data_IF_616177212917
#
_entry.id   IF_616177212917
#
_cell.length_a   1.000
_cell.length_b   1.000
_cell.length_c   1.000
_cell.angle_alpha   90.00
_cell.angle_beta   90.00
_cell.angle_gamma   90.00
#
_symmetry.space_group_name_H-M   'P 1'
#
loop_
_entity.id
_entity.type
_entity.pdbx_description
1 polymer ?
#
# COMPACT_ATOMS: atom_id res chain seq x y z
N UNK A 1 20.07 -13.87 11.49
CA UNK A 1 19.01 -14.76 10.36
C UNK A 1 18.63 -13.91 8.85
N UNK A 2 18.92 -14.64 8.46
CA UNK A 2 18.07 -13.87 6.89
C UNK A 2 16.87 -14.76 6.44
N UNK A 3 15.93 -14.15 7.02
CA UNK A 3 14.68 -14.31 6.84
C UNK A 3 13.73 -14.33 5.23
N UNK A 4 13.20 -15.10 4.80
CA UNK A 4 12.29 -14.53 3.39
C UNK A 4 11.67 -13.00 3.87
N UNK A 5 11.83 -12.10 2.90
CA UNK A 5 11.72 -10.92 2.84
C UNK A 5 9.96 -10.64 1.91
N UNK A 6 8.60 -10.33 2.43
CA UNK A 6 7.92 -10.25 1.85
C UNK A 6 7.57 -8.38 1.83
N UNK A 7 7.95 -7.88 0.56
CA UNK A 7 7.60 -6.57 0.67
C UNK A 7 5.88 -6.12 0.25
N UNK A 8 5.00 -5.48 1.45
CA UNK A 8 3.78 -5.11 1.32
C UNK A 8 3.46 -3.93 0.94
N UNK A 9 4.34 -3.58 0.49
CA UNK A 9 4.49 -1.93 -0.67
C UNK A 9 5.07 -1.63 -1.15
N UNK A 10 5.00 -2.04 -2.53
CA UNK A 10 5.91 -1.59 -3.82
C UNK A 10 4.78 -0.83 -4.73
N UNK A 11 5.59 0.24 -5.71
CA UNK A 11 4.55 0.84 -6.84
C UNK A 11 5.14 0.19 -7.79
N UNK A 12 4.51 -1.10 -8.31
CA UNK A 12 4.58 -1.28 -9.72
C UNK A 12 3.60 -0.88 -10.89
N UNK A 13 3.80 -0.09 -11.80
CA UNK A 13 2.62 1.15 -11.85
C UNK A 13 2.84 1.71 -13.24
N UNK A 14 1.86 1.85 -14.46
CA UNK A 14 2.05 2.22 -15.76
C UNK A 14 2.70 3.97 -16.03
N UNK A 15 3.57 3.98 -15.28
CA UNK A 15 4.68 4.86 -15.33
C UNK A 15 4.33 6.36 -16.88
N UNK A 16 4.24 5.73 -18.02
CA UNK A 16 3.89 6.47 -19.03
C UNK A 16 2.59 7.46 -18.78
N UNK A 17 1.44 7.00 -17.62
CA UNK A 17 -0.08 7.76 -17.55
C UNK A 17 0.89 8.49 -16.31
N UNK A 18 2.10 8.97 -15.66
CA UNK A 18 2.19 9.47 -14.81
C UNK A 18 2.37 11.03 -15.17
N UNK A 19 1.68 12.25 -14.44
CA UNK A 19 1.71 13.49 -15.18
C UNK A 19 3.37 13.94 -15.17
N UNK A 20 3.58 14.65 -16.32
CA UNK A 20 5.14 15.36 -16.55
C UNK A 20 5.73 15.50 -15.30
N UNK A 21 4.99 16.77 -14.97
CA UNK A 21 5.14 17.07 -14.16
C UNK A 21 5.97 16.47 -12.29
N UNK A 22 4.81 15.26 -11.95
CA UNK A 22 5.42 14.56 -11.11
C UNK A 22 6.49 13.51 -11.20
N UNK A 23 6.48 13.53 -12.77
CA UNK A 23 7.66 12.01 -12.93
C UNK A 23 8.99 13.02 -13.31
N UNK A 24 8.44 14.57 -13.45
CA UNK A 24 9.89 15.20 -13.14
C UNK A 24 10.88 15.67 -12.23
N UNK A 25 9.62 15.92 -11.04
CA UNK A 25 10.37 15.61 -9.89
C UNK A 25 10.76 14.22 -8.78
N UNK A 26 10.04 13.04 -9.30
CA UNK A 26 10.68 12.51 -9.51
C UNK A 26 12.33 11.88 -9.89
N UNK A 27 12.42 12.18 -11.44
CA UNK A 27 13.59 12.26 -11.96
C UNK A 27 14.81 12.76 -11.25
N UNK A 28 14.15 14.25 -10.68
CA UNK A 28 14.99 14.73 -9.75
C UNK A 28 15.92 14.28 -8.83
N UNK A 29 15.41 13.14 -7.98
CA UNK A 29 15.83 11.85 -6.78
C UNK A 29 16.04 10.70 -7.18
N UNK A 30 15.93 10.35 -8.47
CA UNK A 30 16.15 9.00 -8.85
C UNK A 30 17.04 8.87 -10.61
N UNK A 31 18.42 8.77 -10.30
CA UNK A 31 18.86 8.70 -11.18
C UNK A 31 18.50 7.44 -12.23
N UNK A 32 17.89 6.72 -11.59
CA UNK A 32 18.04 5.07 -12.25
C UNK A 32 16.21 5.62 -12.83
N UNK A 33 15.61 6.36 -13.28
CA UNK A 33 14.35 6.45 -13.63
C UNK A 33 14.55 5.32 -15.48
N UNK A 34 15.47 5.56 -15.58
CA UNK A 34 15.61 4.75 -17.12
C UNK A 34 15.44 2.93 -16.71
N UNK A 35 15.91 2.56 -15.67
CA UNK A 35 16.19 1.25 -15.96
C UNK A 35 14.41 0.83 -14.71
N UNK A 36 13.86 1.73 -14.03
CA UNK A 36 12.71 1.45 -13.09
C UNK A 36 11.85 1.74 -14.31
N UNK A 37 11.96 2.61 -15.69
CA UNK A 37 10.62 2.08 -16.48
C UNK A 37 10.56 0.75 -17.19
N UNK A 38 12.06 0.31 -17.56
CA UNK A 38 12.26 -1.03 -18.12
C UNK A 38 11.34 -1.72 -17.22
N UNK A 39 11.34 -2.49 -15.65
CA UNK A 39 10.97 -2.85 -14.62
C UNK A 39 9.32 -2.51 -15.08
N UNK A 40 8.71 -1.33 -15.20
CA UNK A 40 7.42 -1.17 -14.97
C UNK A 40 6.78 -1.70 -15.93
N UNK A 41 7.31 -2.39 -17.10
CA UNK A 41 7.01 -2.78 -18.02
C UNK A 41 7.39 -4.22 -19.18
N UNK A 42 8.46 -4.72 -18.01
CA UNK A 42 8.98 -6.25 -18.50
C UNK A 42 8.82 -6.90 -17.12
N UNK A 43 7.49 -7.95 -16.64
CA UNK A 43 7.86 -8.19 -15.44
C UNK A 43 9.20 -9.34 -15.83
N UNK A 44 9.69 -9.87 -16.40
CA UNK A 44 10.82 -10.90 -16.26
C UNK A 44 11.93 -9.85 -15.63
N UNK A 45 12.13 -8.30 -15.82
CA UNK A 45 13.04 -8.01 -15.45
C UNK A 45 12.68 -6.94 -13.69
N UNK A 46 11.39 -7.35 -13.57
CA UNK A 46 11.04 -7.40 -12.06
C UNK A 46 11.58 -8.45 -11.10
N UNK A 47 11.05 -9.66 -11.88
CA UNK A 47 11.89 -11.20 -10.95
C UNK A 47 13.11 -10.97 -11.17
N UNK A 48 14.05 -10.67 -12.58
CA UNK A 48 15.36 -10.54 -11.66
C UNK A 48 16.06 -9.74 -11.09
N UNK A 49 14.95 -8.41 -10.85
CA UNK A 49 15.31 -7.65 -10.24
C UNK A 49 14.69 -8.25 -8.23
N UNK A 50 14.10 -8.56 -7.78
CA UNK A 50 13.80 -9.70 -6.90
C UNK A 50 14.41 -10.47 -6.46
N UNK A 51 15.13 -10.90 -7.45
CA UNK A 51 16.15 -12.40 -6.85
C UNK A 51 17.62 -11.49 -6.55
N UNK A 52 17.70 -10.52 -7.58
CA UNK A 52 19.16 -10.09 -6.61
C UNK A 52 19.21 -8.68 -5.41
N UNK A 53 17.31 -8.57 -5.14
CA UNK A 53 17.45 -7.92 -3.90
C UNK A 53 16.82 -9.38 -3.06
N UNK A 54 17.30 -10.21 -3.34
CA UNK A 54 16.45 -11.16 -2.20
C UNK A 54 14.99 -11.22 -1.73
N UNK A 55 14.14 -10.48 -2.27
CA UNK A 55 12.76 -10.15 -2.26
C UNK A 55 12.00 -11.78 -3.05
N UNK A 56 11.31 -12.59 -1.46
CA UNK A 56 10.39 -13.39 -2.05
C UNK A 56 9.21 -13.12 -2.90
N UNK A 57 8.77 -12.05 -2.19
CA UNK A 57 6.90 -11.59 -3.34
C UNK A 57 7.01 -10.18 -2.73
N UNK A 58 6.19 -9.11 -3.67
CA UNK A 58 5.70 -8.12 -3.60
C UNK A 58 4.29 -7.52 -3.50
N UNK A 59 3.62 -6.99 -2.70
CA UNK A 59 2.35 -6.63 -2.91
C UNK A 59 2.77 -4.90 -3.42
N UNK A 60 2.04 -4.97 -5.03
CA UNK A 60 2.12 -4.03 -5.88
C UNK A 60 0.57 -3.23 -6.15
N UNK A 61 0.61 -1.63 -5.28
CA UNK A 61 -0.05 -0.83 -4.79
C UNK A 61 -0.42 0.01 -6.21
N UNK A 62 -1.39 0.29 -6.49
CA UNK A 62 -2.06 0.79 -7.99
C UNK A 62 -3.53 1.17 -7.23
N UNK A 63 -3.34 2.53 -7.35
CA UNK A 63 -4.44 3.25 -6.85
C UNK A 63 -4.95 3.94 -8.69
N UNK A 64 -6.07 4.55 -9.00
CA UNK A 64 -6.83 5.38 -9.56
C UNK A 64 -7.21 6.81 -9.40
N UNK A 65 -5.90 7.81 -9.63
CA UNK A 65 -6.19 8.84 -9.43
C UNK A 65 -5.95 10.03 -10.30
N UNK A 66 -6.42 10.14 -11.45
CA UNK A 66 -6.62 11.31 -12.72
C UNK A 66 -6.00 12.57 -12.35
N UNK A 67 -6.72 12.54 -11.60
CA UNK A 67 -6.73 14.10 -11.16
C UNK A 67 -4.93 14.84 -10.84
N UNK A 68 -4.34 13.90 -9.78
CA UNK A 68 -3.10 14.34 -8.82
C UNK A 68 -2.45 13.47 -10.14
N UNK A 69 -2.25 11.69 -10.20
CA UNK A 69 -1.28 11.26 -10.36
C UNK A 69 -1.22 11.13 -12.20
N UNK A 70 -2.46 11.24 -12.91
CA UNK A 70 -2.66 11.02 -14.27
C UNK A 70 -3.21 9.70 -14.30
N UNK A 71 -3.19 8.51 -13.34
CA UNK A 71 -3.88 7.06 -13.07
C UNK A 71 -5.21 7.34 -13.31
N UNK A 72 -5.33 6.69 -14.69
CA UNK A 72 -7.05 6.40 -14.85
C UNK A 72 -7.52 5.02 -14.40
N UNK A 73 -8.39 4.15 -14.96
CA UNK A 73 -8.60 2.99 -14.56
C UNK A 73 -8.46 1.53 -14.91
N UNK A 74 -7.46 1.82 -16.18
CA UNK A 74 -6.64 1.41 -16.93
C UNK A 74 -5.34 0.71 -15.85
N UNK A 75 -4.85 1.07 -14.71
CA UNK A 75 -4.29 0.89 -13.88
C UNK A 75 -4.45 -0.60 -13.48
N UNK A 76 -5.49 -1.13 -13.35
CA UNK A 76 -6.20 -2.41 -12.43
C UNK A 76 -6.09 -3.26 -13.71
N UNK A 77 -5.98 -3.08 -14.78
CA UNK A 77 -5.84 -4.23 -16.07
C UNK A 77 -4.04 -4.16 -16.24
N UNK A 78 -3.78 -3.11 -16.12
CA UNK A 78 -1.87 -3.28 -16.01
C UNK A 78 -1.85 -4.42 -14.66
N UNK A 79 -2.22 -3.94 -13.50
CA UNK A 79 -2.06 -4.54 -12.29
C UNK A 79 -1.80 -5.93 -12.55
N UNK A 80 -3.63 -6.33 -12.68
CA UNK A 80 -3.85 -7.63 -12.95
C UNK A 80 -2.75 -8.33 -14.24
N UNK A 81 -2.46 -7.50 -15.25
CA UNK A 81 -2.21 -8.67 -16.67
C UNK A 81 -0.70 -8.72 -16.22
N UNK A 82 0.25 -7.60 -15.84
CA UNK A 82 1.72 -7.39 -15.15
C UNK A 82 1.94 -8.98 -14.05
N UNK A 83 1.14 -8.99 -12.90
CA UNK A 83 1.08 -9.95 -11.85
C UNK A 83 0.61 -11.26 -12.23
N UNK A 84 -0.20 -11.47 -13.31
CA UNK A 84 -0.50 -13.17 -14.35
C UNK A 84 1.00 -13.34 -15.11
N UNK A 85 1.75 -12.31 -15.36
CA UNK A 85 3.11 -12.94 -15.70
C UNK A 85 4.70 -13.38 -14.50
N UNK A 86 4.53 -12.74 -13.55
CA UNK A 86 5.28 -12.97 -12.22
C UNK A 86 5.15 -14.48 -11.45
N UNK A 87 4.24 -14.92 -12.05
CA UNK A 87 4.54 -16.37 -11.20
C UNK A 87 4.12 -16.79 -9.88
N UNK A 88 3.13 -15.67 -9.38
CA UNK A 88 2.56 -15.53 -8.00
C UNK A 88 3.43 -14.79 -7.13
N UNK A 89 4.50 -14.40 -8.13
CA UNK A 89 5.45 -13.35 -6.93
C UNK A 89 5.20 -12.19 -6.82
N UNK A 90 3.96 -11.35 -7.38
CA UNK A 90 3.48 -10.44 -7.34
C UNK A 90 2.13 -10.15 -7.01
N UNK A 91 1.78 -9.92 -6.12
CA UNK A 91 0.01 -9.79 -5.47
C UNK A 91 -0.19 -8.30 -5.83
N UNK A 92 -1.19 -8.38 -6.78
CA UNK A 92 -1.61 -7.38 -7.20
C UNK A 92 -3.01 -6.49 -6.94
N UNK A 93 -2.89 -4.80 -6.11
CA UNK A 93 -3.78 -4.44 -5.83
C UNK A 93 -4.11 -3.23 -6.78
N UNK A 94 -5.53 -3.36 -6.78
CA UNK A 94 -6.01 -1.93 -7.67
C UNK A 94 -6.94 -1.08 -6.98
N UNK A 95 -7.63 -0.37 -7.58
CA UNK A 95 -8.82 0.80 -6.78
C UNK A 95 -9.99 1.11 -7.68
N UNK A 96 -10.97 1.54 -7.08
CA UNK A 96 -11.69 2.07 -7.48
C UNK A 96 -11.94 3.47 -7.22
N UNK A 97 -12.25 4.78 -7.74
CA UNK A 97 -12.20 5.93 -7.58
C UNK A 97 -13.70 6.57 -6.90
N UNK A 98 -13.54 6.81 -5.33
CA UNK A 98 -14.39 6.64 -3.98
C UNK A 98 -15.77 7.87 -4.97
N UNK A 99 -15.23 9.35 -5.56
CA UNK A 99 -15.86 10.31 -5.99
C UNK A 99 -15.95 10.02 -7.52
N UNK A 100 -15.29 9.67 -8.57
CA UNK A 100 -15.58 10.03 -9.47
C UNK A 100 -16.44 9.00 -10.28
N UNK A 101 -16.43 7.40 -9.28
CA UNK A 101 -16.77 6.16 -10.28
C UNK A 101 -18.36 6.57 -9.97
N UNK A 102 -19.13 6.50 -11.46
CA UNK A 102 -20.33 6.13 -11.48
C UNK A 102 -21.72 4.33 -11.30
N UNK A 103 -20.19 3.88 -11.11
CA UNK A 103 -20.69 2.49 -11.24
C UNK A 103 -19.94 1.50 -10.60
N UNK A 104 -19.97 2.11 -9.01
CA UNK A 104 -19.07 1.17 -8.06
C UNK A 104 -19.11 -0.20 -8.16
N UNK A 105 -20.31 -1.20 -8.08
CA UNK A 105 -20.92 -2.48 -8.04
C UNK A 105 -20.07 -2.70 -9.14
N UNK A 106 -20.13 -2.44 -10.64
CA UNK A 106 -20.10 -3.14 -11.80
C UNK A 106 -17.88 -3.02 -11.55
N UNK A 107 -17.90 -2.06 -11.18
CA UNK A 107 -16.33 -1.84 -11.18
C UNK A 107 -15.49 -2.28 -10.18
N UNK A 108 -16.35 -2.70 -8.77
CA UNK A 108 -15.88 -3.54 -8.10
C UNK A 108 -15.72 -5.49 -8.52
N UNK A 109 -17.37 -5.87 -9.17
CA UNK A 109 -17.24 -6.85 -9.54
C UNK A 109 -16.05 -6.93 -10.49
N UNK A 110 -15.28 -5.63 -12.00
CA UNK A 110 -14.21 -6.04 -12.75
C UNK A 110 -13.46 -6.27 -12.12
N UNK A 111 -12.78 -5.88 -10.61
CA UNK A 111 -11.28 -5.87 -10.06
C UNK A 111 -11.59 -7.26 -9.12
N UNK A 112 -12.90 -7.86 -9.43
CA UNK A 112 -12.43 -9.25 -8.66
C UNK A 112 -12.35 -10.03 -9.92
N UNK A 113 -13.04 -10.64 -10.95
CA UNK A 113 -12.74 -10.64 -11.97
C UNK A 113 -11.97 -10.94 -12.56
N UNK A 114 -10.93 -9.69 -12.84
CA UNK A 114 -9.49 -9.68 -12.65
C UNK A 114 -8.34 -10.10 -11.94
N UNK A 115 -8.76 -10.55 -10.83
CA UNK A 115 -8.17 -11.62 -9.70
C UNK A 115 -7.09 -10.55 -8.92
N UNK A 116 -7.62 -9.23 -8.52
CA UNK A 116 -6.95 -8.44 -7.94
C UNK A 116 -7.11 -8.95 -6.56
N UNK A 117 -6.71 -8.92 -5.40
CA UNK A 117 -6.32 -9.12 -3.90
C UNK A 117 -6.33 -9.00 -3.06
N UNK A 118 -6.52 -6.83 -3.35
CA UNK A 118 -6.94 -6.08 -2.65
C UNK A 118 -7.25 -4.47 -3.13
N UNK A 119 -7.91 -3.71 -2.37
CA UNK A 119 -7.88 -2.42 -2.82
C UNK A 119 -7.22 -1.46 -1.97
N UNK A 120 -6.76 -0.34 -3.46
CA UNK A 120 -6.03 1.03 -2.59
C UNK A 120 -7.14 2.10 -2.49
N UNK A 121 -7.24 2.53 -1.70
CA UNK A 121 -7.40 3.85 -1.09
C UNK A 121 -6.35 5.10 -0.34
N UNK A 122 -6.69 5.96 -1.78
CA UNK A 122 -6.24 7.10 -1.28
C UNK A 122 -6.29 8.44 -1.29
N UNK A 123 -7.01 8.62 0.71
CA UNK A 123 -7.85 10.07 0.56
C UNK A 123 -7.43 11.17 0.13
N UNK A 124 -5.62 11.45 0.22
CA UNK A 124 -5.10 12.55 0.36
C UNK A 124 -4.96 13.03 -1.72
N UNK A 125 -5.25 12.34 -2.35
CA UNK A 125 -5.54 12.05 -3.80
C UNK A 125 -7.05 11.42 -4.40
N UNK A 126 -7.99 11.02 -3.66
CA UNK A 126 -8.82 10.76 -3.87
C UNK A 126 -9.62 11.59 -2.96
N UNK A 127 -9.67 13.03 -2.85
CA UNK A 127 -10.31 13.37 -1.61
C UNK A 127 -11.71 13.02 -1.07
N UNK A 128 -11.62 12.68 -0.14
CA UNK A 128 -12.53 12.29 0.85
C UNK A 128 -12.33 11.23 1.98
N UNK A 129 -12.93 11.53 3.39
CA UNK A 129 -12.27 11.00 4.32
C UNK A 129 -12.42 9.73 4.04
N UNK A 130 -11.83 8.52 4.46
CA UNK A 130 -12.43 6.96 4.84
C UNK A 130 -13.92 6.62 5.33
N UNK A 131 -14.00 7.50 6.23
CA UNK A 131 -15.56 7.37 6.74
C UNK A 131 -16.59 8.30 5.83
N UNK A 132 -16.47 8.68 5.19
CA UNK A 132 -17.48 9.67 4.32
C UNK A 132 -18.60 8.67 3.68
N UNK A 133 -18.77 7.12 3.79
CA UNK A 133 -19.85 6.17 3.22
C UNK A 133 -21.32 7.25 4.53
N UNK A 134 -21.10 7.11 5.62
CA UNK A 134 -21.18 7.59 6.96
C UNK A 134 -22.25 9.28 6.15
N UNK A 135 -21.19 10.10 5.50
CA UNK A 135 -21.64 11.09 5.37
C UNK A 135 -22.58 11.46 3.83
N UNK A 136 -22.74 9.81 2.99
CA UNK A 136 -23.69 10.13 2.07
C UNK A 136 -22.35 9.11 0.75
N UNK A 137 -21.35 8.97 0.77
CA UNK A 137 -20.34 8.76 0.00
C UNK A 137 -21.13 7.23 -0.04
N UNK A 138 -22.28 6.53 -1.32
CA UNK A 138 -22.67 5.17 -1.50
C UNK A 138 -21.39 4.39 -1.96
N UNK A 139 -20.29 5.37 -2.94
CA UNK A 139 -19.50 4.57 -3.89
C UNK A 139 -18.52 3.86 -2.51
N UNK A 140 -18.24 4.60 -1.53
CA UNK A 140 -17.26 4.22 -0.85
C UNK A 140 -18.12 3.07 0.13
N UNK A 141 -19.00 3.09 0.83
CA UNK A 141 -19.56 2.10 1.43
C UNK A 141 -19.59 0.48 0.33
N UNK A 142 -20.15 0.86 -1.16
CA UNK A 142 -19.83 -0.31 -1.77
C UNK A 142 -18.93 -0.68 -1.92
N UNK A 143 -17.66 -0.33 -1.75
CA UNK A 143 -16.34 -0.69 -1.92
C UNK A 143 -15.98 -1.50 -0.98
N UNK A 144 -15.88 -1.17 0.50
CA UNK A 144 -15.81 -1.30 1.29
C UNK A 144 -16.48 -3.07 1.84
N UNK A 145 -18.32 -2.86 1.40
CA UNK A 145 -18.82 -4.19 1.52
C UNK A 145 -18.22 -5.05 0.35
N UNK A 146 -17.69 -4.82 -0.91
CA UNK A 146 -17.46 -5.72 -1.90
C UNK A 146 -16.16 -6.31 -1.63
N UNK A 147 -15.14 -5.65 -0.96
CA UNK A 147 -14.32 -5.86 -0.25
C UNK A 147 -14.79 -6.70 0.55
N UNK A 148 -15.22 -6.88 1.77
CA UNK A 148 -15.26 -7.58 2.53
C UNK A 148 -15.84 -8.81 2.05
N UNK A 149 -16.72 -8.98 1.78
CA UNK A 149 -17.69 -9.91 0.83
C UNK A 149 -16.74 -10.89 -0.20
N UNK A 150 -16.20 -10.14 -1.09
CA UNK A 150 -14.89 -11.15 -1.57
C UNK A 150 -13.94 -11.16 -0.73
N UNK A 151 -13.42 -11.04 0.47
CA UNK A 151 -12.20 -11.36 1.27
C UNK A 151 -10.75 -10.62 0.62
N UNK A 152 -11.35 -9.32 0.23
CA UNK A 152 -10.20 -8.45 -0.57
C UNK A 152 -9.71 -7.89 0.67
N UNK A 153 -7.93 -7.53 0.39
CA UNK A 153 -7.55 -6.46 1.79
C UNK A 153 -8.10 -4.85 1.13
N UNK A 154 -8.23 -4.32 1.87
CA UNK A 154 -8.55 -3.00 1.87
C UNK A 154 -6.86 -2.10 2.79
N UNK A 155 -6.39 -1.51 1.72
CA UNK A 155 -5.24 -0.42 2.25
C UNK A 155 -5.85 0.93 1.74
N UNK A 156 -5.73 1.62 3.03
CA UNK A 156 -5.85 3.39 2.98
C UNK A 156 -4.33 3.51 3.35
N UNK A 157 -4.10 4.91 2.36
CA UNK A 157 -2.84 5.84 2.58
C UNK A 157 -3.40 6.76 3.87
N UNK A 158 -2.90 6.60 4.87
CA UNK A 158 -2.67 7.13 6.12
C UNK A 158 -1.05 8.30 5.92
N UNK A 159 -1.58 9.27 6.47
CA UNK A 159 -0.18 10.27 6.72
C UNK A 159 0.04 11.12 5.48
N UNK A 160 1.39 11.70 5.40
CA UNK A 160 1.49 13.10 4.55
C UNK A 160 1.54 12.61 3.17
N UNK A 161 0.99 13.00 2.04
CA UNK A 161 1.66 13.43 0.47
C UNK A 161 2.31 13.84 0.07
N UNK A 162 3.31 14.30 -1.00
CA UNK A 162 4.35 15.49 -0.95
C UNK A 162 3.93 15.61 -2.42
N UNK A 163 2.76 14.86 -2.65
CA UNK A 163 2.82 15.34 -4.69
C UNK A 163 2.01 16.41 -4.89
N UNK A 164 2.09 17.96 -5.40
CA UNK A 164 1.04 18.81 -5.64
C UNK A 164 -0.36 18.62 -6.26
N UNK A 165 -1.36 18.94 -4.84
CA UNK A 165 -2.67 18.56 -5.12
C UNK A 165 -2.89 18.08 -4.24
N UNK A 166 -2.12 17.10 -3.86
CA UNK A 166 -2.81 16.47 -2.85
C UNK A 166 -3.15 17.12 -1.40
N UNK A 167 -4.53 16.63 -0.65
CA UNK A 167 -5.04 17.28 -0.07
C UNK A 167 -5.08 16.30 1.50
N UNK A 168 -3.91 16.44 2.30
CA UNK A 168 -3.63 15.95 3.66
C UNK A 168 -4.50 15.40 4.84
N UNK A 169 -5.40 16.65 4.98
CA UNK A 169 -6.27 16.77 5.97
C UNK A 169 -7.30 15.55 5.78
N UNK A 170 -7.70 14.69 5.12
CA UNK A 170 -8.60 13.37 4.43
C UNK A 170 -7.54 12.50 4.67
N UNK A 171 -6.22 12.14 5.64
CA UNK A 171 -5.12 11.13 5.59
C UNK A 171 -5.00 11.02 7.10
N UNK A 172 -6.07 11.16 8.14
CA UNK A 172 -5.60 11.20 9.54
C UNK A 172 -6.34 9.87 9.55
N UNK A 173 -5.54 8.62 10.15
CA UNK A 173 -6.41 7.06 10.18
C UNK A 173 -7.52 6.94 11.30
N UNK A 174 -7.19 8.34 12.21
CA UNK A 174 -8.66 8.34 13.10
C UNK A 174 -10.14 8.04 12.22
N UNK A 175 -10.49 8.76 10.84
CA UNK A 175 -10.99 8.25 10.31
C UNK A 175 -11.61 6.77 9.78
N UNK A 176 -10.54 6.20 9.90
CA UNK A 176 -10.61 4.46 9.74
C UNK A 176 -11.38 3.98 11.06
N UNK A 177 -11.17 4.22 12.03
CA UNK A 177 -11.79 3.58 13.33
C UNK A 177 -13.86 3.72 13.24
N UNK A 178 -14.53 4.57 12.06
CA UNK A 178 -15.31 3.66 12.00
C UNK A 178 -15.51 2.36 10.99
N UNK A 179 -14.68 2.11 9.84
CA UNK A 179 -14.63 1.32 9.56
C UNK A 179 -14.13 0.16 10.21
N UNK A 180 -13.57 -0.14 11.10
CA UNK A 180 -13.84 -1.28 12.00
C UNK A 180 -14.99 -1.58 12.91
N UNK A 181 -15.98 -0.80 13.09
CA UNK A 181 -17.18 -0.72 14.13
C UNK A 181 -17.91 -1.26 12.90
N UNK A 182 -18.19 -0.92 11.33
CA UNK A 182 -18.88 -1.21 10.50
C UNK A 182 -18.87 -2.39 9.66
N UNK A 183 -17.68 -2.57 9.39
CA UNK A 183 -17.01 -3.58 8.48
C UNK A 183 -16.07 -4.67 9.17
N UNK A 184 -16.75 -5.72 10.20
CA UNK A 184 -15.73 -6.14 11.50
C UNK A 184 -15.24 -7.50 10.70
N UNK A 185 -15.47 -7.70 9.90
CA UNK A 185 -14.76 -8.85 8.76
C UNK A 185 -13.69 -8.62 7.66
N UNK A 186 -13.60 -7.11 7.56
CA UNK A 186 -12.73 -6.36 6.24
C UNK A 186 -10.98 -6.30 6.50
N UNK A 187 -10.14 -6.69 6.44
CA UNK A 187 -9.19 -6.30 7.15
C UNK A 187 -8.54 -5.51 6.33
N UNK A 188 -7.92 -4.51 6.86
CA UNK A 188 -7.40 -3.17 6.68
C UNK A 188 -6.30 -2.85 7.09
N UNK A 189 -5.49 -2.41 5.64
CA UNK A 189 -4.19 -1.77 6.16
C UNK A 189 -3.70 -0.19 6.27
N UNK A 190 -3.75 0.33 7.43
CA UNK A 190 -3.02 1.54 7.25
C UNK A 190 -1.77 1.73 6.94
N UNK A 191 -1.59 2.45 5.33
CA UNK A 191 -0.43 2.52 5.53
C UNK A 191 0.18 3.52 5.61
N UNK A 192 1.78 3.48 5.25
CA UNK A 192 2.75 4.48 6.43
C UNK A 192 2.36 5.06 7.94
N UNK A 193 1.15 3.94 8.70
CA UNK A 193 1.44 4.44 10.19
C UNK A 193 0.91 5.59 10.57
N UNK A 194 0.25 6.48 9.19
CA UNK A 194 -0.32 7.90 9.63
C UNK A 194 1.12 9.18 9.72
N UNK A 195 2.38 8.54 9.43
CA UNK A 195 3.28 9.33 9.41
C UNK A 195 3.41 10.44 8.53
N UNK A 196 4.01 11.59 9.27
CA UNK A 196 4.75 11.93 10.14
C UNK A 196 3.58 12.90 11.28
N UNK A 197 2.49 13.09 11.34
CA UNK A 197 1.30 13.85 11.88
C UNK A 197 0.51 12.71 13.06
N UNK A 198 0.44 11.55 12.34
CA UNK A 198 -0.63 11.26 13.12
C UNK A 198 -0.60 9.49 14.00
N UNK A 199 1.04 9.53 13.79
CA UNK A 199 1.13 7.92 14.63
C UNK A 199 0.65 7.42 15.52
N UNK A 200 0.14 8.18 16.61
CA UNK A 200 -0.73 7.91 17.53
C UNK A 200 -1.86 7.18 17.29
N UNK A 201 -2.68 8.06 16.50
CA UNK A 201 -3.47 7.88 15.71
C UNK A 201 -3.91 6.41 15.23
N UNK A 202 -3.28 6.17 13.90
CA UNK A 202 -2.86 4.50 13.75
C UNK A 202 -2.23 3.66 14.48
N UNK A 203 -1.41 3.94 15.58
CA UNK A 203 -1.68 3.24 17.22
C UNK A 203 -2.60 2.56 17.47
N UNK A 204 -3.88 3.86 17.96
CA UNK A 204 -4.88 3.51 18.44
C UNK A 204 -5.44 2.73 17.53
N UNK A 205 -5.87 3.02 16.47
CA UNK A 205 -7.11 1.95 15.21
C UNK A 205 -6.58 0.69 15.35
N UNK A 206 -5.35 0.74 14.92
CA UNK A 206 -4.59 -0.94 14.75
C UNK A 206 -4.84 -2.11 15.85
N UNK A 207 -4.57 -1.09 17.43
CA UNK A 207 -4.54 -1.84 19.11
C UNK A 207 -6.36 -2.00 18.93
N UNK A 208 -6.99 -1.15 18.28
CA UNK A 208 -8.55 -0.86 18.73
C UNK A 208 -9.16 -2.50 18.29
N UNK A 209 -8.83 -2.47 17.06
CA UNK A 209 -9.75 -3.42 15.82
C UNK A 209 -8.71 -4.72 15.45
N UNK A 210 -9.61 -6.19 15.19
CA UNK A 210 -8.47 -6.76 15.36
C UNK A 210 -8.00 -7.48 14.10
N UNK A 211 -8.63 -6.79 13.02
CA UNK A 211 -8.44 -7.16 11.64
C UNK A 211 -7.92 -5.74 10.90
N UNK A 212 -7.71 -4.71 11.70
CA UNK A 212 -6.56 -3.50 11.22
C UNK A 212 -5.10 -4.03 11.38
N UNK A 213 -4.22 -3.38 10.43
CA UNK A 213 -3.21 -4.11 10.24
C UNK A 213 -2.37 -2.65 9.92
N UNK A 214 -0.73 -2.25 9.96
CA UNK A 214 -0.13 -1.53 9.26
C UNK A 214 0.95 -1.85 8.90
N UNK A 215 1.17 -0.91 7.66
CA UNK A 215 2.69 -0.83 7.27
C UNK A 215 3.37 -0.10 7.54
N UNK A 216 5.20 -0.49 7.75
CA UNK A 216 5.44 0.99 7.96
C UNK A 216 6.49 1.43 6.66
N UNK A 217 5.75 1.44 5.58
CA UNK A 217 6.37 1.52 4.36
C UNK A 217 6.75 3.32 4.50
N UNK A 218 8.13 3.71 3.58
CA UNK A 218 7.89 5.46 3.13
C UNK A 218 9.03 5.72 5.19
N UNK A 219 9.18 5.17 6.05
CA UNK A 219 9.55 5.46 6.98
C UNK A 219 11.36 5.34 7.20
N UNK A 220 12.29 5.97 7.46
CA UNK A 220 13.43 5.27 7.44
C UNK A 220 13.43 4.54 8.17
N UNK A 221 14.46 3.46 8.35
CA UNK A 221 13.81 2.09 9.38
C UNK A 221 14.27 2.90 10.66
N UNK A 222 15.16 3.68 10.84
CA UNK A 222 16.02 4.27 12.49
C UNK A 222 14.90 4.66 13.21
N UNK A 223 13.81 5.59 12.08
CA UNK A 223 13.22 6.58 12.80
C UNK A 223 11.67 5.78 13.62
N UNK A 224 11.84 4.39 13.07
CA UNK A 224 10.39 3.50 13.38
C UNK A 224 10.60 3.24 14.99
N UNK A 225 11.41 3.37 15.74
CA UNK A 225 12.02 3.49 17.55
C UNK A 225 10.99 4.69 17.66
N UNK A 226 11.60 5.80 17.34
CA UNK A 226 11.00 7.12 17.71
C UNK A 226 9.54 7.30 17.11
N UNK A 227 8.87 6.94 15.95
CA UNK A 227 7.71 7.33 15.41
C UNK A 227 6.66 6.24 16.27
N UNK A 228 6.96 4.76 16.28
CA UNK A 228 6.24 4.01 16.94
C UNK A 228 6.75 3.47 18.20
N UNK A 229 7.41 3.95 19.54
CA UNK A 229 8.17 3.35 21.00
C UNK A 229 7.42 2.11 20.67
N UNK A 230 5.99 1.68 20.75
CA UNK A 230 5.55 0.74 21.50
C UNK A 230 5.23 -0.44 20.10
N UNK A 231 6.09 -0.04 19.26
CA UNK A 231 5.73 -0.96 17.50
C UNK A 231 5.41 -2.88 17.99
N UNK A 232 6.40 -3.07 18.96
CA UNK A 232 5.88 -4.61 19.42
C UNK A 232 5.20 -4.89 19.68
N UNK A 233 4.09 -3.52 20.64
CA UNK A 233 2.58 -4.71 21.04
C UNK A 233 1.79 -4.54 20.06
N UNK A 234 2.44 -4.45 18.84
CA UNK A 234 1.16 -4.89 17.62
C UNK A 234 1.77 -5.68 17.00
N UNK A 235 2.92 -6.31 16.93
CA UNK A 235 3.73 -7.15 16.39
C UNK A 235 3.27 -7.83 15.62
N UNK A 236 2.23 -8.62 15.48
CA UNK A 236 1.35 -9.19 14.48
C UNK A 236 0.42 -8.76 13.77
N UNK A 237 0.71 -7.53 13.71
CA UNK A 237 -0.52 -6.84 12.86
C UNK A 237 0.30 -5.59 11.75
N UNK A 238 1.82 -5.50 12.18
CA UNK A 238 2.94 -5.05 11.15
C UNK A 238 3.20 -5.86 10.19
N UNK A 239 3.64 -4.80 9.01
CA UNK A 239 4.03 -5.69 7.63
C UNK A 239 4.91 -4.46 7.32
N UNK A 240 6.34 -4.97 7.06
CA UNK A 240 7.25 -4.21 5.98
C UNK A 240 6.58 -3.99 4.94
N UNK A 241 6.94 -2.90 4.66
CA UNK A 241 6.84 -2.03 3.04
C UNK A 241 7.75 -1.19 2.68
N UNK A 242 8.38 -1.45 1.78
CA UNK A 242 9.54 -0.35 1.40
C UNK A 242 9.09 0.79 0.81
N UNK A 243 7.62 1.00 -0.35
CA UNK A 243 7.51 2.13 -0.63
C UNK A 243 8.13 1.91 -2.13
N UNK A 244 8.61 1.34 -2.32
CA UNK A 244 9.96 1.18 -3.79
C UNK A 244 8.72 1.56 -5.03
N UNK A 245 9.21 2.33 -5.94
CA UNK A 245 10.65 3.04 -6.10
C UNK A 245 10.06 4.18 -5.29
N UNK A 246 9.65 4.97 -4.30
CA UNK A 246 9.47 5.95 -4.16
C UNK A 246 10.88 7.16 -3.84
N UNK A 247 11.23 7.90 -4.31
CA UNK A 247 11.99 9.19 -3.97
C UNK A 247 12.46 9.01 -2.20
N UNK A 248 13.93 8.45 -1.94
CA UNK A 248 14.37 8.05 -1.12
C UNK A 248 14.18 6.81 -0.49
N UNK A 249 14.07 6.01 -1.42
CA UNK A 249 14.06 4.78 -1.07
C UNK A 249 15.05 3.71 -2.07
N UNK A 250 16.38 3.33 -1.52
CA UNK A 250 17.31 3.73 -2.47
C UNK A 250 17.52 1.93 -3.26
N UNK A 251 16.50 1.36 -2.56
CA UNK A 251 16.38 -0.54 -3.24
C UNK A 251 15.58 -1.08 -1.97
N UNK A 252 14.89 -2.62 -2.30
CA UNK A 252 13.92 -2.89 -1.61
C UNK A 252 14.65 -3.55 -0.40
N UNK A 253 16.32 -4.07 -0.93
CA UNK A 253 17.04 -4.64 0.26
C UNK A 253 17.88 -3.98 0.83
N UNK A 254 18.31 -3.01 0.52
CA UNK A 254 18.85 -2.01 1.24
C UNK A 254 18.11 -1.43 2.50
N UNK A 255 17.17 -1.15 2.26
CA UNK A 255 16.06 -0.38 2.94
C UNK A 255 15.82 -1.75 4.31
N UNK A 256 14.97 -2.96 3.86
CA UNK A 256 15.05 -4.16 4.75
C UNK A 256 16.10 -4.56 5.93
N UNK A 257 17.75 -4.14 5.18
CA UNK A 257 18.47 -4.42 5.81
C UNK A 257 18.75 -4.13 7.07
N UNK A 258 18.39 -2.30 6.90
CA UNK A 258 18.15 -1.54 7.79
C UNK A 258 17.37 -1.92 9.06
N UNK A 259 16.53 -2.33 8.74
CA UNK A 259 15.21 -2.54 9.70
C UNK A 259 15.71 -3.81 10.54
N UNK A 260 16.04 -4.48 9.72
CA UNK A 260 16.77 -5.56 9.91
C UNK A 260 17.77 -5.69 10.97
N UNK A 261 18.70 -4.54 11.07
CA UNK A 261 19.70 -4.15 11.94
C UNK A 261 19.31 -3.67 13.39
N UNK A 262 17.83 -2.87 13.74
CA UNK A 262 17.77 -2.12 14.46
C UNK A 262 17.46 -3.30 15.20
N UNK A 263 17.16 -2.88 16.84
CA UNK A 263 17.23 -3.37 17.80
C UNK A 263 15.96 -4.26 18.43
N UNK A 264 15.23 -4.67 17.91
CA UNK A 264 14.02 -5.31 17.88
C UNK A 264 14.62 -7.30 18.02
N UNK A 265 13.57 -7.85 18.44
CA UNK A 265 13.63 -8.91 18.78
C UNK A 265 13.86 -9.99 17.36
N UNK A 266 14.42 -11.08 16.63
CA UNK A 266 14.61 -11.65 16.35
C UNK A 266 12.92 -12.32 15.61
N UNK A 267 11.80 -12.69 16.75
CA UNK A 267 10.95 -12.85 16.28
C UNK A 267 9.61 -11.78 15.88
N UNK A 268 9.99 -10.79 16.70
CA UNK A 268 9.17 -9.68 15.58
C UNK A 268 9.95 -9.44 14.72
N UNK A 269 11.27 -8.95 14.43
CA UNK A 269 11.92 -8.98 12.98
C UNK A 269 10.81 -9.63 11.64
N UNK A 270 11.19 -10.87 11.81
CA UNK A 270 10.36 -12.42 11.19
C UNK A 270 9.13 -12.13 11.13
N UNK A 271 8.43 -11.57 11.89
CA UNK A 271 6.47 -11.41 11.79
C UNK A 271 6.88 -10.62 10.78
N UNK A 272 7.51 -9.06 11.05
CA UNK A 272 7.26 -8.04 10.28
C UNK A 272 7.53 -8.03 9.14
N UNK A 273 8.84 -8.72 8.22
CA UNK A 273 9.14 -8.79 7.33
C UNK A 273 8.93 -10.00 6.33
N UNK A 274 7.67 -11.43 6.97
CA UNK A 274 7.34 -12.26 6.42
C UNK A 274 5.98 -12.78 7.12
N UNK A 275 5.71 -13.23 7.87
CA UNK A 275 4.98 -13.92 8.20
C UNK A 275 3.63 -13.21 8.35
N UNK A 276 3.67 -12.28 8.91
CA UNK A 276 2.68 -11.34 9.39
C UNK A 276 1.78 -11.74 7.11
N UNK A 277 2.74 -10.71 6.69
CA UNK A 277 2.26 -11.14 5.16
C UNK A 277 1.70 -12.19 4.80
N UNK A 278 2.60 -13.66 5.24
CA UNK A 278 1.62 -14.52 4.77
C UNK A 278 0.05 -15.22 5.00
N UNK A 279 0.04 -14.56 6.42
CA UNK A 279 -1.28 -14.59 7.80
C UNK A 279 -1.93 -14.09 6.55
N UNK A 280 -1.82 -12.57 6.47
CA UNK A 280 -2.45 -11.98 5.91
C UNK A 280 -3.32 -12.19 4.36
N UNK A 281 -2.16 -12.35 3.54
CA UNK A 281 -2.61 -12.84 1.63
C UNK A 281 -2.87 -14.58 1.63
N UNK A 282 -2.92 -15.06 2.98
CA UNK A 282 -2.72 -16.40 2.80
C UNK A 282 -1.70 -17.13 1.70
N UNK A 283 -0.57 -16.81 2.10
CA UNK A 283 0.49 -17.44 0.92
C UNK A 283 1.17 -18.32 1.41
#
# INVERSE_FOLDING_TARGET
>A
MNPPVIDAHVHIQPWKMIKPAHLAMMQGKRPDIPQLLEIMYTPEKLLAHLDRERIERVVSINYVSPEIMGFTEEVNEYAAGYAKKCGGRLIPFGSVHPTLTSAPERDMDKLIALGIRGVKIHPAHQPCYPNDYRNGNVNLETIYRKCEEAGLVLMIHTGTSIFPGARNVYADPIHCDDIGVDFQNLNVILAHGGRPLWMESAMFVVRRHPRFWMDVSSIPPELLPEYFPKLEAIGDKVLWGSDWPAPGVPGMRANVDRFLALNYPDAFKRKVVCDNAKRLYRI
#
